data_IF_816401359349
#
_entry.id   IF_816401359349
#
_cell.length_a   1.000
_cell.length_b   1.000
_cell.length_c   1.000
_cell.angle_alpha   90.00
_cell.angle_beta   90.00
_cell.angle_gamma   90.00
#
_symmetry.space_group_name_H-M   'P 1'
#
loop_
_entity.id
_entity.type
_entity.pdbx_description
1 polymer ?
#
# COMPACT_ATOMS: atom_id res chain seq x y z
N UNK A 1 -12.05 9.70 1.86
CA UNK A 1 -12.41 10.02 0.47
C UNK A 1 -11.79 9.51 -0.68
N UNK A 2 -12.88 9.22 -1.86
CA UNK A 2 -12.23 7.83 -3.21
C UNK A 2 -11.25 9.72 -3.77
N UNK A 3 -10.51 9.00 -4.02
CA UNK A 3 -8.93 10.03 -4.98
C UNK A 3 -9.62 10.49 -6.02
N UNK A 4 -10.08 11.68 -6.71
CA UNK A 4 -10.74 11.99 -7.85
C UNK A 4 -9.74 11.50 -9.06
N UNK A 5 -11.03 10.88 -9.92
CA UNK A 5 -10.93 10.03 -11.13
C UNK A 5 -9.71 10.68 -12.31
N UNK A 6 -9.50 12.05 -11.86
CA UNK A 6 -9.00 13.57 -12.71
C UNK A 6 -7.43 12.82 -11.37
N UNK A 7 -6.73 12.44 -10.60
CA UNK A 7 -5.81 11.77 -10.47
C UNK A 7 -5.20 10.31 -10.61
N UNK A 8 -6.45 9.71 -10.84
CA UNK A 8 -6.48 7.81 -10.76
C UNK A 8 -5.49 7.75 -12.51
N UNK A 9 -4.85 8.78 -13.36
CA UNK A 9 -4.07 8.37 -14.15
C UNK A 9 -3.19 9.69 -14.82
N UNK A 10 -2.30 9.45 -15.01
CA UNK A 10 -0.98 10.09 -15.16
C UNK A 10 0.02 9.88 -14.82
N UNK A 11 0.88 8.72 -14.94
CA UNK A 11 2.31 8.46 -14.24
C UNK A 11 2.80 9.15 -15.30
N UNK A 12 2.67 9.29 -16.91
CA UNK A 12 3.65 10.33 -17.88
C UNK A 12 3.91 11.73 -17.58
N UNK A 13 3.20 12.25 -16.41
CA UNK A 13 3.50 13.73 -16.23
C UNK A 13 4.83 13.53 -15.77
N UNK A 14 5.43 13.19 -15.49
CA UNK A 14 6.98 13.34 -15.13
C UNK A 14 7.73 13.92 -16.14
N UNK A 15 7.61 13.69 -17.18
CA UNK A 15 8.48 14.29 -18.49
C UNK A 15 7.95 15.28 -18.96
N UNK A 16 7.11 16.12 -18.27
CA UNK A 16 6.97 17.40 -18.93
C UNK A 16 8.22 18.79 -18.86
N UNK A 17 8.65 18.94 -19.45
CA UNK A 17 9.84 19.98 -19.19
C UNK A 17 9.00 21.63 -18.17
N UNK A 18 9.76 21.42 -17.66
CA UNK A 18 9.23 22.51 -16.46
C UNK A 18 10.21 24.01 -16.85
N UNK A 19 9.33 25.23 -17.10
CA UNK A 19 9.83 26.34 -17.36
C UNK A 19 11.18 26.60 -16.27
N UNK A 20 12.15 27.89 -16.46
CA UNK A 20 13.15 28.31 -15.45
C UNK A 20 12.37 29.18 -14.15
N UNK A 21 11.60 28.97 -14.59
CA UNK A 21 9.98 29.80 -13.42
C UNK A 21 9.47 28.61 -12.60
N UNK A 22 9.57 27.86 -13.12
CA UNK A 22 8.09 26.61 -12.47
C UNK A 22 9.45 25.79 -11.66
N UNK A 23 10.51 25.76 -12.35
CA UNK A 23 11.53 24.76 -11.15
C UNK A 23 11.54 25.29 -10.06
N UNK A 24 12.04 26.48 -9.35
CA UNK A 24 11.51 26.52 -8.04
C UNK A 24 10.69 26.41 -7.13
N UNK A 25 9.59 26.77 -7.43
CA UNK A 25 8.07 26.32 -7.02
C UNK A 25 7.94 24.91 -6.98
N UNK A 26 8.08 24.18 -7.99
CA UNK A 26 8.23 22.67 -7.79
C UNK A 26 9.43 22.82 -6.56
N UNK A 27 10.70 22.51 -6.67
CA UNK A 27 11.07 22.51 -5.60
C UNK A 27 10.65 23.03 -3.71
N UNK A 28 10.04 24.18 -3.80
CA UNK A 28 9.73 24.22 -2.92
C UNK A 28 8.21 23.79 -2.48
N UNK A 29 6.86 23.63 -3.65
CA UNK A 29 6.19 22.53 -3.30
C UNK A 29 6.68 21.13 -2.83
N UNK A 30 7.67 20.65 -3.23
CA UNK A 30 7.95 18.90 -2.17
C UNK A 30 8.70 19.66 -1.03
N UNK A 31 9.23 20.94 -0.81
CA UNK A 31 10.16 20.68 0.08
C UNK A 31 8.78 20.83 1.33
N UNK A 32 8.06 22.03 1.37
CA UNK A 32 6.83 21.50 1.89
C UNK A 32 5.88 20.69 2.04
N UNK A 33 5.76 19.79 1.18
CA UNK A 33 5.35 18.56 1.31
C UNK A 33 6.18 17.44 2.02
N UNK A 34 7.29 17.65 2.41
CA UNK A 34 8.11 16.67 3.06
C UNK A 34 8.32 17.50 4.10
N UNK A 35 7.66 18.27 4.43
CA UNK A 35 8.26 19.35 6.02
C UNK A 35 6.78 19.30 6.57
N UNK A 36 5.69 19.06 5.91
CA UNK A 36 4.42 18.74 6.33
C UNK A 36 3.85 16.73 6.71
N UNK A 37 4.32 16.00 5.75
CA UNK A 37 4.88 14.66 6.02
C UNK A 37 5.24 14.24 7.44
N UNK A 38 6.37 15.01 7.54
CA UNK A 38 7.72 14.99 9.05
C UNK A 38 6.48 15.44 9.94
N UNK A 39 5.74 16.56 10.10
CA UNK A 39 5.17 16.72 11.06
C UNK A 39 4.00 16.04 11.78
N UNK A 40 3.12 15.24 10.41
CA UNK A 40 1.86 14.08 10.23
C UNK A 40 2.53 12.90 11.00
N UNK A 41 3.94 12.52 10.71
CA UNK A 41 4.80 11.46 11.24
C UNK A 41 5.04 11.49 12.50
N UNK A 42 5.49 12.59 13.12
CA UNK A 42 6.00 13.19 14.05
C UNK A 42 4.54 13.24 15.02
N UNK A 43 3.41 13.33 15.21
CA UNK A 43 2.32 13.72 15.51
C UNK A 43 1.49 12.15 15.72
N UNK A 44 1.94 11.59 14.59
CA UNK A 44 1.28 10.13 14.52
C UNK A 44 1.86 9.22 15.69
N UNK A 45 3.47 9.68 15.60
CA UNK A 45 4.27 8.42 16.89
C UNK A 45 3.88 8.60 17.84
N UNK A 46 3.67 10.50 18.21
CA UNK A 46 3.35 10.66 19.43
C UNK A 46 2.27 10.48 20.05
N UNK A 47 1.31 10.51 19.31
CA UNK A 47 -0.24 9.98 19.50
C UNK A 47 -0.26 8.45 19.62
N UNK A 48 0.41 7.33 18.94
CA UNK A 48 0.41 6.39 18.90
C UNK A 48 1.01 5.92 20.49
N UNK A 49 2.19 6.53 20.98
CA UNK A 49 2.47 6.70 22.55
C UNK A 49 2.01 6.76 23.08
N UNK A 50 1.45 8.04 23.37
CA UNK A 50 0.46 8.32 23.96
C UNK A 50 -1.04 7.32 24.27
N UNK A 51 -1.63 6.64 23.50
CA UNK A 51 -2.62 5.80 23.53
C UNK A 51 -1.21 4.52 24.22
N UNK A 52 -0.28 3.90 23.72
CA UNK A 52 0.19 3.28 24.33
C UNK A 52 0.93 3.19 25.83
N UNK A 53 1.24 4.10 26.37
CA UNK A 53 1.43 4.73 27.69
C UNK A 53 -0.37 4.73 28.41
N UNK A 54 -1.19 5.73 27.97
CA UNK A 54 -2.53 5.75 28.86
C UNK A 54 -3.58 4.86 28.86
N UNK A 55 -4.03 4.25 27.55
CA UNK A 55 -4.46 2.77 27.53
C UNK A 55 -4.38 1.77 27.71
N UNK A 56 -3.38 1.08 27.53
CA UNK A 56 -2.21 0.07 27.54
C UNK A 56 -1.60 -0.12 28.39
N UNK A 57 -1.15 1.05 29.31
CA UNK A 57 -0.24 1.20 30.58
C UNK A 57 1.50 0.86 30.17
N UNK A 58 1.28 1.64 29.13
CA UNK A 58 2.41 1.19 28.57
C UNK A 58 2.80 -0.36 28.06
N UNK A 59 2.25 -1.28 28.02
CA UNK A 59 2.41 -2.83 27.58
C UNK A 59 2.22 -3.03 26.33
N UNK A 60 3.47 -3.68 25.85
CA UNK A 60 3.10 -3.29 24.19
C UNK A 60 2.74 -4.48 23.82
N UNK A 61 2.61 -5.45 24.41
CA UNK A 61 2.29 -7.37 24.78
C UNK A 61 0.56 -6.96 24.51
N UNK A 62 -0.16 -6.08 25.57
CA UNK A 62 -1.81 -5.68 25.21
C UNK A 62 -2.13 -5.15 24.13
N UNK A 63 -1.21 -4.15 23.63
CA UNK A 63 -1.55 -3.29 22.60
C UNK A 63 -1.22 -3.82 21.60
N UNK A 64 -0.78 -5.18 21.64
CA UNK A 64 -0.18 -6.11 19.92
C UNK A 64 -1.31 -7.38 20.31
N UNK A 65 -1.63 -8.05 21.49
CA UNK A 65 -1.93 -9.78 21.26
C UNK A 65 -3.24 -9.36 21.75
N UNK A 66 -3.72 -8.45 23.13
CA UNK A 66 -4.84 -8.44 23.74
C UNK A 66 -5.56 -7.35 23.27
N UNK A 67 -5.33 -6.46 22.57
CA UNK A 67 -6.01 -4.39 21.57
C UNK A 67 -7.33 -5.22 21.94
N UNK A 68 -8.07 -6.21 21.56
CA UNK A 68 -9.65 -6.30 21.32
C UNK A 68 -10.06 -6.35 22.57
N UNK A 69 -9.51 -6.86 23.69
CA UNK A 69 -10.35 -6.95 24.79
C UNK A 69 -10.59 -5.86 25.68
N UNK A 70 -9.21 -4.82 25.40
CA UNK A 70 -9.09 -3.29 25.86
C UNK A 70 -10.43 -2.48 25.62
N UNK A 71 -11.58 -2.32 26.69
CA UNK A 71 -12.74 -1.67 26.38
C UNK A 71 -12.49 -0.35 25.48
N UNK A 72 -11.19 0.84 26.11
CA UNK A 72 -10.88 1.78 25.80
C UNK A 72 -11.06 1.79 24.43
N UNK A 73 -10.16 1.01 23.72
CA UNK A 73 -9.44 1.14 22.66
C UNK A 73 -10.75 0.38 21.86
N UNK A 74 -11.25 -0.41 22.34
CA UNK A 74 -12.67 -0.67 21.52
C UNK A 74 -13.59 0.49 21.42
N UNK A 75 -13.85 1.34 22.30
CA UNK A 75 -14.74 2.43 22.63
C UNK A 75 -14.30 3.81 21.33
N UNK A 76 -12.54 4.03 21.22
CA UNK A 76 -12.03 4.64 20.48
C UNK A 76 -12.01 4.31 19.21
N UNK A 77 -11.89 2.86 18.39
CA UNK A 77 -12.48 2.47 17.41
C UNK A 77 -13.65 2.52 16.74
N UNK A 78 -14.63 2.62 17.92
CA UNK A 78 -15.79 2.45 17.37
C UNK A 78 -16.11 4.26 16.91
N UNK A 79 -15.99 5.10 17.57
CA UNK A 79 -15.61 6.78 17.31
C UNK A 79 -14.69 7.13 16.34
N UNK A 80 -13.53 6.24 15.71
CA UNK A 80 -12.90 6.18 14.34
C UNK A 80 -13.75 6.65 13.48
N UNK A 81 -13.21 7.69 12.53
CA UNK A 81 -13.86 8.36 11.08
C UNK A 81 -15.40 8.83 11.51
N UNK A 82 -15.46 9.28 12.57
CA UNK A 82 -16.69 9.59 13.11
C UNK A 82 -16.88 11.37 13.35
N UNK A 83 -17.73 11.78 13.71
CA UNK A 83 -17.83 13.58 13.98
C UNK A 83 -17.08 13.88 15.28
N UNK A 84 -16.81 12.57 16.41
CA UNK A 84 -15.90 12.95 17.67
C UNK A 84 -14.41 12.48 17.10
N UNK A 85 -13.74 11.90 16.02
CA UNK A 85 -12.50 11.36 16.16
C UNK A 85 -12.79 11.30 14.43
N UNK A 86 -11.80 12.37 13.85
CA UNK A 86 -11.75 12.30 12.26
C UNK A 86 -11.06 11.69 11.86
N UNK A 87 -10.76 10.97 12.75
CA UNK A 87 -9.35 10.29 12.44
C UNK A 87 -9.87 8.59 11.73
N UNK A 88 -8.63 8.31 10.88
CA UNK A 88 -9.46 6.98 10.13
C UNK A 88 -9.12 5.85 11.46
N UNK A 89 -9.71 4.45 11.23
CA UNK A 89 -9.46 3.28 11.98
C UNK A 89 -8.10 2.89 11.59
N UNK A 90 -7.80 2.79 10.35
CA UNK A 90 -6.76 2.17 10.06
C UNK A 90 -5.61 3.14 10.74
N UNK A 91 -5.27 4.40 10.44
CA UNK A 91 -4.31 6.01 11.31
C UNK A 91 -4.32 5.07 12.88
N UNK A 92 -5.42 4.71 13.34
CA UNK A 92 -5.16 4.51 14.80
C UNK A 92 -4.24 2.96 14.93
N UNK A 93 -4.89 1.90 14.18
CA UNK A 93 -4.23 0.90 14.29
C UNK A 93 -2.83 1.02 13.82
N UNK A 94 -2.14 2.01 12.92
CA UNK A 94 -1.07 1.96 12.69
C UNK A 94 -0.36 2.83 13.71
N UNK A 95 -0.27 3.87 14.10
CA UNK A 95 0.04 4.51 15.30
C UNK A 95 0.56 3.55 16.58
N UNK A 96 -0.77 2.83 17.47
CA UNK A 96 -0.68 2.12 18.13
C UNK A 96 0.25 0.89 17.54
N UNK A 97 0.58 0.03 16.78
CA UNK A 97 1.30 -0.72 16.27
C UNK A 97 2.52 -0.65 16.18
N UNK A 98 2.90 0.93 15.68
CA UNK A 98 4.35 1.19 15.61
C UNK A 98 4.67 1.98 17.20
N UNK A 99 3.77 2.35 18.21
CA UNK A 99 4.54 2.51 19.32
C UNK A 99 4.68 1.08 20.20
N UNK A 100 3.32 0.17 19.85
CA UNK A 100 4.01 -1.04 20.50
C UNK A 100 5.10 -1.55 19.89
N UNK A 101 5.98 -1.56 18.85
CA UNK A 101 7.10 -1.96 18.41
C UNK A 101 7.86 -1.63 18.35
N UNK A 102 8.33 -0.31 18.90
CA UNK A 102 9.12 0.73 18.61
C UNK A 102 9.76 0.10 20.57
N UNK A 103 8.77 -0.25 21.24
CA UNK A 103 8.74 -0.67 22.70
C UNK A 103 9.59 -1.87 22.49
N UNK A 104 9.43 -2.97 21.52
CA UNK A 104 9.37 -4.42 22.02
C UNK A 104 10.77 -4.61 20.86
N UNK A 105 10.75 -3.75 19.75
CA UNK A 105 11.88 -4.14 18.67
C UNK A 105 12.97 -3.04 18.83
N UNK A 106 13.72 -3.80 20.23
CA UNK A 106 15.08 -2.78 20.76
C UNK A 106 16.35 -2.84 19.53
N UNK A 107 15.97 -2.39 18.23
CA UNK A 107 17.00 -2.44 16.99
C UNK A 107 17.33 -0.90 16.63
N UNK A 108 18.19 -0.74 16.59
CA UNK A 108 18.22 0.97 16.21
C UNK A 108 18.26 1.15 14.53
N UNK A 109 18.29 0.40 13.81
CA UNK A 109 17.69 0.32 12.26
C UNK A 109 16.43 0.42 12.25
N UNK A 110 15.70 -0.53 13.11
CA UNK A 110 14.14 -0.50 13.11
C UNK A 110 14.00 0.81 14.01
N UNK A 111 14.34 1.39 15.10
CA UNK A 111 13.83 3.05 15.41
C UNK A 111 14.26 4.20 14.67
N UNK A 112 15.25 3.88 13.97
CA UNK A 112 15.39 5.43 13.09
C UNK A 112 14.82 5.13 12.16
N UNK A 113 13.66 4.03 10.91
CA UNK A 113 12.81 3.82 10.11
C UNK A 113 11.64 5.25 10.68
N UNK A 114 11.82 5.99 9.06
CA UNK A 114 10.19 6.74 9.54
C UNK A 114 8.75 6.05 9.54
N UNK A 115 7.69 6.90 9.97
CA UNK A 115 6.90 6.09 10.64
C UNK A 115 6.07 5.38 9.35
N UNK A 116 6.17 5.94 7.94
CA UNK A 116 5.90 5.77 6.68
C UNK A 116 6.29 4.45 6.23
N UNK A 117 7.75 3.78 6.27
CA UNK A 117 8.63 2.68 6.44
C UNK A 117 7.74 1.59 7.33
N UNK A 118 7.79 2.01 8.66
CA UNK A 118 7.43 0.80 9.65
C UNK A 118 6.18 0.65 9.20
N UNK A 119 4.67 1.13 8.75
CA UNK A 119 4.15 0.87 8.05
C UNK A 119 4.23 -0.23 6.94
N UNK A 120 5.00 -0.22 6.59
CA UNK A 120 4.96 -0.98 5.15
C UNK A 120 5.74 -2.49 5.68
N UNK A 121 5.99 -2.63 6.99
CA UNK A 121 6.68 -3.36 7.67
C UNK A 121 5.53 -4.44 8.29
N UNK A 122 4.95 -3.35 9.09
CA UNK A 122 3.75 -4.31 10.16
C UNK A 122 3.45 -5.31 8.95
N UNK A 123 2.37 -5.38 8.12
CA UNK A 123 1.88 -6.69 7.58
C UNK A 123 3.07 -7.97 7.52
N UNK A 124 4.06 -7.64 8.39
CA UNK A 124 4.76 -9.16 8.61
C UNK A 124 4.98 -9.54 9.92
N UNK A 125 3.92 -9.02 10.78
CA UNK A 125 3.88 -9.79 12.18
C UNK A 125 4.69 -9.88 12.98
N UNK A 126 5.51 -10.35 12.72
CA UNK A 126 6.77 -11.55 13.05
C UNK A 126 7.76 -10.35 13.40
N UNK A 127 8.40 -10.15 14.52
CA UNK A 127 9.38 -9.28 14.78
C UNK A 127 10.50 -9.56 14.03
N UNK A 128 11.26 -10.91 13.79
CA UNK A 128 12.42 -10.98 13.23
C UNK A 128 12.68 -10.52 11.95
N UNK A 129 11.21 -10.97 11.41
CA UNK A 129 10.97 -10.94 10.10
C UNK A 129 11.16 -8.58 9.61
N UNK A 130 10.28 -8.24 10.88
CA UNK A 130 10.14 -6.86 10.66
C UNK A 130 11.74 -6.54 10.56
N UNK A 131 12.29 -7.11 11.78
CA UNK A 131 13.80 -6.48 12.18
C UNK A 131 15.19 -6.40 10.95
N UNK A 132 15.00 -7.68 9.95
CA UNK A 132 15.48 -8.24 8.91
C UNK A 132 15.15 -7.36 7.96
N UNK A 133 13.86 -7.22 7.24
CA UNK A 133 13.35 -6.43 6.46
C UNK A 133 13.82 -5.09 6.43
N UNK A 134 13.88 -4.50 7.64
CA UNK A 134 14.25 -2.92 7.97
C UNK A 134 15.76 -2.95 7.93
N UNK A 135 16.06 -3.54 7.87
CA UNK A 135 17.81 -3.73 7.93
C UNK A 135 17.99 -4.01 5.81
N UNK A 136 17.42 -4.74 5.30
CA UNK A 136 17.17 -4.84 4.06
C UNK A 136 16.64 -3.11 3.05
N UNK A 137 15.57 -2.86 3.87
CA UNK A 137 14.97 -1.60 3.12
C UNK A 137 16.15 -0.65 3.56
N UNK A 138 16.83 -0.03 4.60
CA UNK A 138 17.75 0.68 4.90
C UNK A 138 19.48 0.34 4.12
N UNK A 139 19.97 -0.39 4.06
CA UNK A 139 20.80 -1.45 3.23
C UNK A 139 20.78 -1.02 1.43
N UNK A 140 19.75 -1.08 1.26
CA UNK A 140 19.10 -1.33 -0.30
C UNK A 140 18.59 0.25 -0.63
N UNK A 141 18.80 1.38 0.27
CA UNK A 141 18.09 2.29 -0.15
C UNK A 141 16.37 2.51 -0.52
N UNK A 142 15.62 1.61 0.54
CA UNK A 142 14.72 1.37 -0.96
C UNK A 142 13.42 2.62 -0.63
N UNK A 143 13.07 2.83 -1.70
CA UNK A 143 11.66 3.98 -1.90
C UNK A 143 10.61 3.11 -1.24
N UNK A 144 9.80 3.79 -0.78
CA UNK A 144 8.22 3.40 -0.29
C UNK A 144 7.57 2.33 -1.02
N UNK A 145 7.70 2.63 -2.44
CA UNK A 145 7.35 1.71 -3.37
C UNK A 145 7.79 0.40 -3.86
N UNK A 146 9.17 0.60 -3.70
CA UNK A 146 9.65 -0.64 -3.49
C UNK A 146 10.13 -1.19 -2.36
N UNK A 147 9.60 -0.92 -1.45
CA UNK A 147 9.18 -1.32 0.18
C UNK A 147 7.95 -1.77 0.33
N UNK A 148 7.07 -1.87 -0.67
CA UNK A 148 5.88 -2.16 -0.74
C UNK A 148 6.11 -3.62 -1.68
N UNK A 149 6.40 -3.62 -2.84
CA UNK A 149 6.77 -4.37 -3.27
C UNK A 149 7.42 -5.71 -2.67
N UNK A 150 8.56 -5.24 -2.19
CA UNK A 150 9.62 -6.14 -1.59
C UNK A 150 8.83 -7.31 -0.30
N UNK A 151 8.32 -6.67 0.64
CA UNK A 151 7.37 -7.33 1.33
C UNK A 151 6.15 -7.71 0.83
N UNK A 152 5.37 -7.67 0.02
CA UNK A 152 4.44 -8.10 -0.52
C UNK A 152 5.00 -9.53 -1.35
N UNK A 153 6.29 -9.44 -1.85
CA UNK A 153 7.41 -10.43 -2.16
C UNK A 153 6.98 -11.56 -1.02
N UNK A 154 7.91 -11.34 -0.30
CA UNK A 154 8.24 -11.52 0.99
C UNK A 154 6.85 -12.59 1.67
N UNK A 155 5.67 -11.80 1.98
CA UNK A 155 4.30 -12.36 2.29
C UNK A 155 3.61 -13.38 1.30
N UNK A 156 4.12 -13.25 -0.25
CA UNK A 156 3.64 -13.98 -1.34
C UNK A 156 4.65 -15.46 -0.89
N UNK A 157 5.77 -15.43 -0.68
CA UNK A 157 7.16 -16.64 -0.38
C UNK A 157 6.78 -17.96 0.78
N UNK A 158 5.84 -17.07 1.46
CA UNK A 158 5.49 -17.43 2.94
C UNK A 158 3.68 -18.36 2.66
N UNK A 159 3.48 -18.12 1.33
CA UNK A 159 1.98 -18.68 1.02
C UNK A 159 0.94 -17.05 2.39
N UNK A 160 1.02 -15.96 2.80
CA UNK A 160 0.69 -14.98 3.54
C UNK A 160 0.09 -14.17 2.41
N UNK A 161 0.77 -14.28 1.40
CA UNK A 161 0.49 -13.54 0.31
C UNK A 161 -0.85 -12.77 0.40
N UNK A 162 -1.53 -11.71 -0.16
CA UNK A 162 -3.21 -11.26 -0.25
C UNK A 162 -3.69 -12.11 -1.01
N UNK A 163 -4.55 -12.78 -0.52
CA UNK A 163 -5.57 -13.57 -0.34
C UNK A 163 -6.73 -13.29 -1.60
N UNK A 164 -6.61 -13.02 -3.08
CA UNK A 164 -7.33 -12.51 -3.63
C UNK A 164 -9.25 -12.55 -3.45
N UNK A 165 -9.51 -11.93 -2.90
CA UNK A 165 -11.15 -11.75 -2.93
C UNK A 165 -11.97 -12.36 -3.91
N UNK A 166 -11.64 -13.03 -4.24
CA UNK A 166 -12.48 -13.74 -5.56
C UNK A 166 -14.01 -14.33 -5.37
N UNK A 167 -14.43 -13.06 -4.44
CA UNK A 167 -16.34 -13.48 -4.41
C UNK A 167 -16.70 -13.44 -6.15
N UNK A 168 -17.66 -13.97 -6.13
CA UNK A 168 -18.56 -13.77 -7.21
C UNK A 168 -18.15 -11.89 -8.02
N UNK A 169 -19.05 -11.29 -6.74
CA UNK A 169 -19.38 -10.02 -7.27
C UNK A 169 -17.86 -9.25 -7.45
N UNK A 170 -16.51 -9.51 -6.83
CA UNK A 170 -15.43 -8.81 -7.19
C UNK A 170 -14.77 -9.21 -8.60
N UNK A 171 -15.11 -10.54 -8.94
CA UNK A 171 -14.56 -11.49 -9.96
C UNK A 171 -15.20 -10.56 -11.41
N UNK A 172 -16.76 -10.66 -11.30
CA UNK A 172 -17.41 -9.74 -12.03
C UNK A 172 -16.98 -8.26 -12.63
N UNK A 173 -16.84 -7.55 -10.93
CA UNK A 173 -16.64 -6.05 -11.59
C UNK A 173 -15.52 -5.98 -11.76
N UNK A 174 -14.50 -7.07 -11.75
CA UNK A 174 -12.77 -6.62 -12.56
C UNK A 174 -13.21 -7.16 -14.01
N UNK A 175 -13.77 -8.30 -14.36
CA UNK A 175 -14.26 -8.46 -15.73
C UNK A 175 -14.88 -7.60 -16.52
N UNK A 176 -15.83 -6.61 -15.65
CA UNK A 176 -16.62 -5.90 -16.71
C UNK A 176 -15.55 -4.16 -16.58
N UNK A 177 -15.13 -4.17 -15.80
CA UNK A 177 -14.06 -2.91 -15.67
C UNK A 177 -12.99 -3.02 -16.91
N UNK A 178 -12.33 -4.49 -16.71
CA UNK A 178 -11.81 -4.91 -18.21
C UNK A 178 -11.92 -4.94 -19.29
N UNK A 179 -13.75 -4.90 -19.58
CA UNK A 179 -13.96 -4.83 -20.56
C UNK A 179 -14.28 -3.42 -21.19
N UNK A 180 -15.34 -2.57 -20.10
CA UNK A 180 -15.34 -1.28 -20.34
C UNK A 180 -13.44 -0.56 -20.80
N UNK A 181 -12.89 -0.93 -20.61
CA UNK A 181 -11.55 -0.60 -20.88
C UNK A 181 -11.05 -1.17 -21.78
N UNK A 182 -11.11 -2.22 -22.01
CA UNK A 182 -9.98 -2.76 -23.27
C UNK A 182 -10.90 -3.52 -24.00
N UNK A 183 -12.35 -3.91 -24.15
CA UNK A 183 -13.12 -4.72 -24.74
C UNK A 183 -13.43 -3.60 -25.82
N UNK A 184 -13.43 -1.75 -26.05
CA UNK A 184 -13.96 -1.11 -27.05
C UNK A 184 -12.81 -1.51 -28.35
N UNK A 185 -14.06 -1.21 -29.67
CA UNK A 185 -13.18 -1.19 -31.01
C UNK A 185 -12.06 -0.31 -30.61
N UNK A 186 -12.14 0.93 -29.86
CA UNK A 186 -11.03 2.03 -30.05
C UNK A 186 -10.15 1.55 -29.34
N UNK A 187 -9.90 0.73 -28.46
CA UNK A 187 -8.96 -0.19 -27.42
C UNK A 187 -8.13 -1.21 -28.40
N UNK A 188 -9.41 -1.56 -29.36
CA UNK A 188 -8.61 -2.67 -30.25
C UNK A 188 -7.67 -2.44 -31.59
N UNK A 189 -8.28 -0.74 -31.78
CA UNK A 189 -7.37 -0.17 -32.95
C UNK A 189 -6.23 0.72 -32.45
N UNK A 190 -6.34 1.26 -31.01
CA UNK A 190 -5.03 1.52 -30.53
C UNK A 190 -4.27 0.69 -29.97
N UNK A 191 -4.45 -0.57 -30.23
CA UNK A 191 -3.59 -1.42 -30.03
C UNK A 191 -2.97 -1.96 -31.19
N UNK A 192 -3.83 -2.35 -32.14
CA UNK A 192 -3.54 -3.00 -33.42
C UNK A 192 -2.00 -1.16 -33.92
N UNK A 193 -2.22 -0.31 -33.67
CA UNK A 193 -1.53 0.89 -34.13
C UNK A 193 -0.07 0.69 -33.34
N UNK A 194 -0.46 0.45 -31.43
CA UNK A 194 0.72 -0.30 -31.29
C UNK A 194 2.00 -1.32 -31.46
N UNK A 195 1.39 -2.32 -31.90
CA UNK A 195 1.62 -3.23 -32.70
C UNK A 195 2.47 -3.42 -33.48
N UNK A 196 1.82 -1.85 -34.52
CA UNK A 196 3.30 -1.92 -35.78
C UNK A 196 4.14 -1.24 -35.76
N UNK A 197 4.44 -0.86 -34.59
CA UNK A 197 5.86 -0.26 -33.33
C UNK A 197 6.15 -0.65 -32.61
N UNK A 198 5.78 -1.91 -32.19
CA UNK A 198 6.18 -2.50 -30.94
C UNK A 198 7.48 -3.66 -31.73
N UNK A 199 8.27 -4.04 -31.07
CA UNK A 199 8.84 -5.09 -31.25
C UNK A 199 8.58 -6.56 -31.34
N UNK A 200 9.61 -7.83 -31.91
CA UNK A 200 8.86 -9.05 -31.84
C UNK A 200 8.58 -9.13 -30.56
N UNK A 201 9.82 -8.93 -29.93
CA UNK A 201 10.20 -9.29 -28.25
C UNK A 201 8.65 -9.27 -27.79
N UNK A 202 8.17 -7.79 -27.83
CA UNK A 202 7.45 -7.23 -26.97
C UNK A 202 5.70 -7.78 -27.16
N UNK A 203 5.58 -8.26 -28.95
CA UNK A 203 4.67 -8.75 -29.03
C UNK A 203 4.27 -10.32 -28.45
N UNK A 204 5.83 -11.02 -28.85
CA UNK A 204 5.68 -12.17 -27.80
C UNK A 204 5.42 -12.04 -26.74
N UNK A 205 6.02 -11.74 -25.67
CA UNK A 205 5.57 -10.96 -24.23
C UNK A 205 3.94 -11.42 -24.27
N UNK A 206 3.40 -9.79 -25.05
CA UNK A 206 2.25 -9.50 -25.03
C UNK A 206 0.92 -10.90 -25.23
N UNK A 207 1.70 -11.57 -26.80
CA UNK A 207 0.30 -12.78 -26.52
C UNK A 207 0.72 -13.90 -25.47
N UNK A 208 2.16 -14.32 -24.76
CA UNK A 208 2.15 -15.23 -24.12
C UNK A 208 1.32 -15.03 -22.73
N UNK A 209 0.95 -13.11 -22.05
CA UNK A 209 0.17 -12.91 -21.11
C UNK A 209 -1.30 -13.18 -21.73
N UNK A 210 -1.70 -12.66 -22.49
CA UNK A 210 -3.16 -12.45 -22.95
C UNK A 210 -3.66 -14.19 -23.66
N UNK A 211 -2.62 -14.97 -24.00
CA UNK A 211 -3.04 -16.85 -24.00
C UNK A 211 -3.36 -17.64 -22.53
N UNK A 212 -2.17 -16.54 -21.34
CA UNK A 212 -2.71 -17.16 -19.54
C UNK A 212 -3.74 -16.47 -18.97
N UNK A 213 -4.36 -15.05 -20.03
CA UNK A 213 -5.33 -14.87 -19.45
C UNK A 213 -6.71 -15.56 -20.41
N UNK A 214 -6.61 -16.17 -20.92
CA UNK A 214 -7.50 -16.96 -21.57
C UNK A 214 -7.66 -18.31 -21.29
N UNK A 215 -6.44 -18.88 -21.00
CA UNK A 215 -6.51 -20.39 -20.00
C UNK A 215 -7.39 -19.89 -18.50
N UNK A 216 -6.77 -19.20 -18.49
CA UNK A 216 -7.63 -18.20 -16.66
C UNK A 216 -9.09 -18.26 -17.00
N UNK A 217 -9.30 -17.74 -17.90
CA UNK A 217 -10.63 -18.16 -18.11
C UNK A 217 -11.82 -18.93 -18.70
N UNK A 218 -10.84 -20.08 -19.22
CA UNK A 218 -11.51 -21.24 -19.58
C UNK A 218 -11.49 -21.89 -17.97
N UNK A 219 -10.18 -22.12 -17.55
CA UNK A 219 -10.93 -22.38 -15.96
C UNK A 219 -11.65 -22.15 -15.40
N UNK A 220 -11.88 -20.75 -15.55
CA UNK A 220 -12.86 -20.03 -14.11
C UNK A 220 -13.85 -20.45 -14.37
N UNK A 221 -14.55 -20.21 -15.91
CA UNK A 221 -15.73 -21.03 -16.49
C UNK A 221 -16.28 -22.12 -16.39
N UNK A 222 -15.08 -23.30 -15.98
CA UNK A 222 -15.32 -24.67 -15.57
C UNK A 222 -15.45 -24.57 -14.57
N UNK A 223 -14.90 -24.05 -13.63
CA UNK A 223 -15.23 -23.71 -11.74
C UNK A 223 -16.44 -23.44 -11.71
N UNK A 224 -16.80 -22.40 -12.46
CA UNK A 224 -18.75 -21.69 -12.37
C UNK A 224 -19.75 -22.91 -12.91
N UNK A 225 -19.24 -24.38 -14.11
CA UNK A 225 -19.96 -24.90 -13.85
C UNK A 225 -20.07 -26.07 -13.40
N UNK A 226 -19.62 -26.04 -12.24
CA UNK A 226 -19.70 -26.95 -10.91
C UNK A 226 -20.94 -26.93 -10.30
#
# INVERSE_FOLDING_TARGET
MPIPRSLARRADAADVPLTKAQAPLLAEALRRGEATRNTMEDALVEYGRWILVNIFDDDASAALDAKSENVLWRALLARAGGPTLRMSRKVLYVAVEIAARDKRINDDIWRGLEPGRKELLLPLEDESRMRKAAKHVVEMKLSQDKTREYVTALRAEEGEGPKPRATMRAVTSRVRAFHTKLGTSLALRALKKESQRATDEEKAALRAELDAVAAWVASARQALKG
#
